data_IF_236738695160
#
_entry.id   IF_236738695160
#
_cell.length_a   1.000
_cell.length_b   1.000
_cell.length_c   1.000
_cell.angle_alpha   90.00
_cell.angle_beta   90.00
_cell.angle_gamma   90.00
#
_symmetry.space_group_name_H-M   'P 1'
#
loop_
_entity.id
_entity.type
_entity.pdbx_description
1 polymer ?
#
# COMPACT_ATOMS: atom_id res chain seq x y z
N UNK A 1 17.70 29.81 0.55
CA UNK A 1 16.60 30.15 0.63
C UNK A 1 15.72 29.89 2.10
N UNK A 2 15.32 31.00 2.63
CA UNK A 2 14.32 30.55 4.01
C UNK A 2 13.26 29.80 3.76
N UNK A 3 13.05 29.10 4.58
CA UNK A 3 11.83 28.29 4.91
C UNK A 3 10.37 29.28 5.17
N UNK A 4 10.33 29.82 4.50
CA UNK A 4 8.91 30.52 5.15
C UNK A 4 7.38 29.99 5.41
N UNK A 5 7.60 28.65 4.85
CA UNK A 5 6.70 27.63 5.19
C UNK A 5 6.30 27.24 6.42
N UNK A 6 7.41 26.63 6.84
CA UNK A 6 8.19 26.47 8.46
C UNK A 6 7.50 27.36 9.72
N UNK A 7 8.32 28.89 9.08
CA UNK A 7 7.78 29.75 9.90
C UNK A 7 6.74 30.29 10.07
N UNK A 8 5.45 30.46 8.99
CA UNK A 8 4.64 30.86 8.47
C UNK A 8 3.67 29.59 9.67
N UNK A 9 4.08 28.18 9.69
CA UNK A 9 3.21 27.25 10.46
C UNK A 9 3.26 27.28 11.77
N UNK A 10 4.10 27.60 12.22
CA UNK A 10 4.66 27.90 14.02
C UNK A 10 3.62 29.59 14.07
N UNK A 11 3.76 30.18 13.73
CA UNK A 11 3.16 31.30 14.36
C UNK A 11 1.79 31.10 13.68
N UNK A 12 1.32 30.40 12.88
CA UNK A 12 -0.35 30.08 12.75
C UNK A 12 -0.87 29.50 13.63
N UNK A 13 0.19 28.24 13.82
CA UNK A 13 0.19 27.14 15.24
C UNK A 13 0.02 27.82 16.95
N UNK A 14 0.34 29.37 16.93
CA UNK A 14 0.41 30.13 17.80
C UNK A 14 1.76 29.93 18.78
N UNK A 15 2.91 29.15 18.19
CA UNK A 15 3.85 29.10 19.44
C UNK A 15 4.75 30.04 18.63
N UNK A 16 5.73 30.71 19.83
CA UNK A 16 7.22 31.21 19.45
C UNK A 16 8.09 30.45 19.22
N UNK A 17 9.11 30.77 18.49
CA UNK A 17 10.15 29.50 18.23
C UNK A 17 10.96 28.71 19.71
N UNK A 18 10.64 29.39 20.61
CA UNK A 18 11.10 28.56 22.08
C UNK A 18 10.56 27.74 22.23
N UNK A 19 8.78 27.97 22.11
CA UNK A 19 7.84 26.93 22.67
C UNK A 19 8.09 25.95 21.87
N UNK A 20 7.91 26.29 20.35
CA UNK A 20 7.78 24.60 19.18
C UNK A 20 9.28 24.33 19.45
N UNK A 21 10.44 24.65 19.66
CA UNK A 21 11.48 23.95 20.08
C UNK A 21 11.95 23.15 20.96
N UNK A 22 11.22 23.85 22.20
CA UNK A 22 10.40 22.42 23.16
C UNK A 22 10.02 21.75 23.01
N UNK A 23 8.86 21.72 22.41
CA UNK A 23 7.99 20.82 22.18
C UNK A 23 8.64 19.42 20.95
N UNK A 24 9.47 19.94 20.19
CA UNK A 24 10.30 19.49 19.59
C UNK A 24 11.34 18.55 20.47
N UNK A 25 11.78 19.06 21.59
CA UNK A 25 12.75 18.58 22.13
C UNK A 25 14.02 18.98 21.12
N UNK A 26 14.66 19.83 20.79
CA UNK A 26 15.31 20.41 19.86
C UNK A 26 16.06 21.77 20.60
N UNK A 27 17.00 21.89 20.39
CA UNK A 27 17.85 24.00 20.49
C UNK A 27 17.24 24.45 19.57
N UNK A 28 16.63 25.81 19.63
CA UNK A 28 16.08 26.93 19.29
C UNK A 28 17.08 27.24 18.10
N UNK A 29 18.55 27.03 17.95
CA UNK A 29 18.93 27.39 16.93
C UNK A 29 19.13 26.52 15.94
N UNK A 30 18.41 25.22 16.48
CA UNK A 30 18.50 24.00 15.76
C UNK A 30 17.34 24.73 14.63
N UNK A 31 16.35 24.84 15.24
CA UNK A 31 14.88 25.86 14.65
C UNK A 31 15.17 26.72 13.67
N UNK A 32 16.14 27.61 13.91
CA UNK A 32 16.30 29.10 13.29
C UNK A 32 17.04 28.27 11.95
N UNK A 33 18.23 27.54 12.29
CA UNK A 33 18.78 27.03 11.15
C UNK A 33 17.84 25.92 10.08
N UNK A 34 16.80 25.98 10.49
CA UNK A 34 15.82 25.19 9.30
C UNK A 34 14.95 26.15 8.54
N UNK A 35 14.49 27.01 9.22
CA UNK A 35 13.88 28.46 8.78
C UNK A 35 15.15 29.14 7.93
N UNK A 36 16.42 29.59 8.35
CA UNK A 36 17.00 30.48 7.29
C UNK A 36 17.92 29.97 7.09
N UNK A 37 18.12 28.97 6.90
CA UNK A 37 19.70 28.44 6.09
C UNK A 37 18.85 26.80 5.19
N UNK A 38 17.77 27.07 5.13
CA UNK A 38 16.96 25.64 4.60
C UNK A 38 17.12 24.79 5.29
N UNK A 39 18.04 24.49 6.03
CA UNK A 39 18.31 22.85 6.19
C UNK A 39 17.52 21.81 6.67
N UNK A 40 17.61 21.05 6.20
CA UNK A 40 16.84 19.72 6.18
C UNK A 40 17.07 18.73 7.63
N UNK A 41 15.51 18.46 8.21
CA UNK A 41 15.93 18.22 9.65
C UNK A 41 16.08 16.01 9.31
N UNK A 42 16.24 15.71 10.16
CA UNK A 42 15.88 14.18 9.94
C UNK A 42 14.39 13.65 9.87
N UNK A 43 14.86 12.76 9.38
CA UNK A 43 13.43 12.10 9.18
C UNK A 43 11.91 12.28 10.73
N UNK A 44 12.64 12.04 11.41
CA UNK A 44 11.88 12.17 12.81
C UNK A 44 11.12 13.36 13.52
N UNK A 45 12.28 14.38 13.10
CA UNK A 45 11.89 15.68 13.41
C UNK A 45 10.76 16.12 12.89
N UNK A 46 10.74 16.46 11.14
CA UNK A 46 10.13 16.40 10.40
C UNK A 46 8.73 15.99 10.06
N UNK A 47 8.54 14.75 11.40
CA UNK A 47 7.38 14.27 11.40
C UNK A 47 6.97 14.71 12.64
N UNK A 48 7.34 14.82 13.69
CA UNK A 48 7.02 15.22 14.53
C UNK A 48 6.71 16.47 14.87
N UNK A 49 7.11 17.37 14.22
CA UNK A 49 7.14 19.07 13.54
C UNK A 49 5.65 19.09 12.64
N UNK A 50 5.88 18.17 11.81
CA UNK A 50 4.21 17.53 11.16
C UNK A 50 2.88 17.77 11.93
N UNK A 51 3.17 17.02 13.31
CA UNK A 51 2.14 16.82 13.99
C UNK A 51 1.85 17.54 14.92
N UNK A 52 3.01 17.95 15.24
CA UNK A 52 2.52 19.35 16.23
C UNK A 52 1.88 20.58 15.04
N UNK A 53 2.55 21.31 13.83
CA UNK A 53 1.99 21.99 13.63
C UNK A 53 0.79 21.41 12.62
N UNK A 54 -0.27 20.42 12.36
CA UNK A 54 -1.40 19.91 11.56
C UNK A 54 -1.19 20.05 10.40
N UNK A 55 0.00 20.17 10.18
CA UNK A 55 0.60 20.17 8.42
C UNK A 55 1.21 18.98 8.04
N UNK A 56 1.92 18.64 6.59
CA UNK A 56 1.95 17.52 6.11
C UNK A 56 3.47 17.94 6.23
N UNK A 57 4.58 16.97 6.53
CA UNK A 57 5.83 17.42 5.92
C UNK A 57 6.40 17.66 4.99
N UNK A 58 6.09 17.06 3.86
CA UNK A 58 5.91 17.72 2.60
C UNK A 58 5.58 19.10 2.15
N UNK A 59 4.23 19.90 3.30
CA UNK A 59 3.95 21.32 2.98
C UNK A 59 5.21 21.90 3.82
N UNK A 60 5.68 21.43 5.01
CA UNK A 60 6.76 22.38 5.51
C UNK A 60 8.01 22.20 4.72
N UNK A 61 8.35 21.18 4.32
CA UNK A 61 9.55 20.91 3.62
C UNK A 61 9.35 20.69 2.12
N UNK A 62 9.15 21.20 1.57
CA UNK A 62 8.59 21.13 -0.31
C UNK A 62 9.97 20.19 -0.62
N UNK A 63 11.10 21.03 -0.43
CA UNK A 63 12.76 20.47 -1.02
C UNK A 63 12.84 18.77 -0.99
N UNK A 64 12.51 18.12 0.02
CA UNK A 64 12.09 16.87 0.23
C UNK A 64 11.42 15.80 -0.71
N UNK A 65 10.37 16.30 -1.55
CA UNK A 65 9.73 15.27 -2.78
C UNK A 65 11.01 15.94 -3.72
N UNK A 66 11.89 16.78 -3.87
CA UNK A 66 13.03 16.95 -4.85
C UNK A 66 14.30 16.61 -4.62
N UNK A 67 14.52 15.87 -3.68
CA UNK A 67 16.04 15.46 -2.92
C UNK A 67 16.35 14.95 -4.39
N UNK A 68 17.60 14.78 -4.79
CA UNK A 68 18.24 14.12 -5.39
C UNK A 68 18.14 12.75 -4.86
N UNK A 69 18.48 12.05 -4.22
CA UNK A 69 18.57 11.04 -3.12
C UNK A 69 16.77 10.11 -3.48
N UNK A 70 16.23 11.20 -2.60
CA UNK A 70 14.56 10.35 -2.62
C UNK A 70 14.19 9.87 -3.69
N UNK A 71 14.08 10.63 -5.10
CA UNK A 71 14.21 10.64 -6.57
C UNK A 71 14.80 9.41 -6.90
N UNK A 72 15.94 9.24 -6.42
CA UNK A 72 17.03 8.41 -7.06
C UNK A 72 16.76 6.70 -6.42
N UNK A 73 16.50 6.70 -5.29
CA UNK A 73 15.83 5.95 -4.28
C UNK A 73 14.34 5.26 -4.74
N UNK A 74 13.57 6.26 -4.69
CA UNK A 74 12.03 6.19 -5.53
C UNK A 74 12.08 5.24 -7.16
N UNK A 75 13.65 5.98 -7.74
CA UNK A 75 13.24 5.12 -9.28
C UNK A 75 14.28 3.62 -8.68
N UNK A 76 15.00 3.19 -8.07
CA UNK A 76 15.53 2.26 -7.79
C UNK A 76 14.61 1.30 -7.43
N UNK A 77 13.17 1.80 -6.72
CA UNK A 77 12.36 0.56 -6.01
C UNK A 77 11.61 0.17 -7.50
N UNK A 78 11.33 0.64 -8.46
CA UNK A 78 11.02 0.02 -10.06
C UNK A 78 12.28 -0.70 -10.36
N UNK A 79 12.04 -2.27 -10.24
CA UNK A 79 12.76 -3.53 -10.61
C UNK A 79 12.32 -4.17 -12.27
N UNK A 80 11.06 -3.73 -12.38
CA UNK A 80 10.70 -4.38 -13.88
C UNK A 80 9.58 -3.51 -14.19
N UNK A 81 9.01 -3.74 -15.52
CA UNK A 81 7.98 -3.38 -15.97
C UNK A 81 7.41 -4.82 -17.18
N UNK A 82 6.21 -5.33 -16.94
CA UNK A 82 5.81 -6.15 -17.80
C UNK A 82 4.39 -5.43 -18.13
N UNK A 83 4.36 -5.76 -19.71
CA UNK A 83 3.14 -5.51 -20.38
C UNK A 83 1.99 -5.89 -20.01
N UNK A 84 1.71 -7.08 -19.07
CA UNK A 84 0.37 -7.47 -18.70
C UNK A 84 0.99 -8.23 -17.46
N UNK A 85 -0.39 -8.71 -16.44
CA UNK A 85 -0.18 -9.63 -15.74
C UNK A 85 -0.07 -10.98 -16.20
N UNK A 86 -0.65 -11.53 -17.53
CA UNK A 86 -0.30 -12.73 -18.29
C UNK A 86 0.46 -12.51 -18.65
N UNK A 87 2.14 -12.20 -18.82
CA UNK A 87 3.31 -12.31 -18.91
C UNK A 87 4.01 -12.38 -17.82
N UNK A 88 3.70 -12.29 -16.51
CA UNK A 88 4.28 -13.04 -15.42
C UNK A 88 4.63 -14.43 -15.21
N UNK A 89 5.99 -15.25 -15.19
CA UNK A 89 5.48 -16.26 -15.25
C UNK A 89 4.94 -16.79 -13.90
N UNK A 90 4.16 -18.13 -13.96
CA UNK A 90 3.82 -18.60 -12.84
C UNK A 90 4.58 -18.84 -11.45
N UNK A 91 5.87 -19.64 -12.12
CA UNK A 91 6.82 -19.85 -11.19
C UNK A 91 7.12 -18.33 -10.13
N UNK A 92 7.21 -17.16 -10.56
CA UNK A 92 7.69 -15.85 -10.24
C UNK A 92 6.48 -15.95 -9.10
N UNK A 93 5.17 -15.75 -9.43
CA UNK A 93 4.19 -16.11 -7.77
C UNK A 93 4.33 -17.08 -6.95
N UNK A 94 4.54 -18.61 -7.90
CA UNK A 94 5.08 -19.71 -6.95
C UNK A 94 6.09 -19.47 -5.80
N UNK A 95 7.72 -18.93 -6.46
CA UNK A 95 8.60 -18.18 -5.61
C UNK A 95 8.42 -16.80 -4.62
N UNK A 96 7.44 -15.84 -5.25
CA UNK A 96 7.60 -14.65 -3.80
C UNK A 96 6.35 -15.02 -3.24
N UNK A 97 5.72 -16.35 -3.25
CA UNK A 97 4.49 -16.57 -2.18
C UNK A 97 5.52 -17.93 -1.09
N UNK A 98 6.25 -18.41 -1.93
CA UNK A 98 7.12 -19.39 -1.13
C UNK A 98 8.32 -19.16 -0.12
N UNK A 99 8.94 -17.97 -0.54
CA UNK A 99 9.77 -17.09 -0.54
C UNK A 99 9.55 -16.11 1.05
N UNK A 100 8.30 -15.57 0.57
CA UNK A 100 7.88 -14.87 1.89
C UNK A 100 8.08 -15.23 3.64
N UNK A 101 8.65 -14.48 4.14
CA UNK A 101 9.03 -14.86 5.61
C UNK A 101 8.07 -14.05 6.85
N UNK A 102 8.18 -12.51 6.59
CA UNK A 102 7.39 -11.55 6.86
C UNK A 102 5.73 -11.43 6.90
N UNK A 103 5.29 -11.01 5.39
CA UNK A 103 4.10 -10.79 5.38
C UNK A 103 3.68 -11.08 3.97
N UNK A 104 2.16 -11.48 3.82
CA UNK A 104 1.77 -11.34 2.45
C UNK A 104 0.50 -10.44 2.76
N UNK A 105 0.15 -9.58 1.59
CA UNK A 105 -1.00 -8.55 1.50
C UNK A 105 -1.08 -8.46 0.47
N UNK A 106 -2.38 -8.95 -0.18
CA UNK A 106 -3.23 -9.51 -1.26
C UNK A 106 -3.88 -8.07 -1.17
N UNK A 107 -4.63 -7.74 -2.43
CA UNK A 107 -5.75 -6.79 -2.29
C UNK A 107 -6.01 -6.84 -4.48
N UNK A 108 -7.02 -6.86 -4.43
CA UNK A 108 -7.86 -7.04 -5.58
C UNK A 108 -9.29 -7.02 -5.99
N UNK A 109 -10.64 -6.71 -6.82
CA UNK A 109 -11.34 -7.06 -6.69
C UNK A 109 -12.10 -8.39 -6.71
N UNK A 110 -11.86 -9.57 -7.50
CA UNK A 110 -12.02 -10.80 -8.01
C UNK A 110 -10.45 -11.64 -7.04
N UNK A 111 -9.85 -11.24 -7.74
CA UNK A 111 -8.71 -12.23 -7.23
C UNK A 111 -8.38 -13.66 -8.02
N UNK A 112 -9.63 -14.14 -8.68
CA UNK A 112 -9.41 -15.58 -9.28
C UNK A 112 -8.49 -16.16 -9.59
N UNK A 113 -7.57 -15.30 -10.32
CA UNK A 113 -6.47 -15.80 -10.84
C UNK A 113 -5.37 -16.58 -9.90
N UNK A 114 -5.49 -16.03 -9.03
CA UNK A 114 -4.20 -16.78 -7.77
C UNK A 114 -4.97 -18.74 -7.49
N UNK A 115 -6.19 -18.81 -7.43
CA UNK A 115 -6.56 -19.99 -7.21
C UNK A 115 -6.67 -20.89 -8.57
N UNK A 116 -7.07 -19.81 -9.78
CA UNK A 116 -7.49 -20.49 -10.73
C UNK A 116 -5.45 -20.96 -11.71
N UNK A 117 -5.09 -20.32 -11.13
CA UNK A 117 -3.58 -20.30 -11.89
C UNK A 117 -2.23 -20.44 -11.46
N UNK A 118 -2.45 -20.46 -10.05
CA UNK A 118 -1.45 -20.43 -9.17
C UNK A 118 -1.17 -22.32 -8.46
N UNK A 119 -0.77 -23.09 -8.80
CA UNK A 119 -1.10 -24.69 -8.35
C UNK A 119 -0.77 -24.30 -6.67
N UNK A 120 -1.95 -25.29 -6.19
CA UNK A 120 -1.62 -25.18 -4.98
C UNK A 120 -1.86 -24.03 -3.80
N UNK A 121 -2.20 -23.14 -4.34
CA UNK A 121 -2.35 -21.65 -4.19
C UNK A 121 -2.60 -21.51 -2.26
N UNK A 122 -3.47 -21.67 -2.19
CA UNK A 122 -4.39 -22.31 -0.69
C UNK A 122 -3.34 -23.18 -0.15
N UNK A 123 -2.74 -24.05 0.03
CA UNK A 123 -1.41 -25.08 0.10
C UNK A 123 -0.74 -24.25 0.55
N UNK A 124 -0.01 -23.21 -0.20
CA UNK A 124 1.25 -22.49 -0.05
C UNK A 124 0.80 -20.99 0.94
N UNK A 125 -0.48 -20.61 0.67
CA UNK A 125 -0.78 -19.61 2.02
C UNK A 125 -0.60 -20.23 3.59
N UNK A 126 -1.06 -21.61 3.49
CA UNK A 126 -1.12 -22.33 4.88
C UNK A 126 -0.05 -22.64 5.01
N UNK A 127 0.78 -22.82 4.41
CA UNK A 127 2.25 -23.24 4.65
C UNK A 127 3.43 -22.11 5.51
N UNK A 128 2.86 -20.48 4.84
CA UNK A 128 3.24 -19.13 5.00
C UNK A 128 2.75 -19.03 6.26
N UNK A 129 1.47 -19.13 6.59
CA UNK A 129 1.11 -19.05 8.02
C UNK A 129 1.28 -19.53 9.09
N UNK A 130 1.28 -20.70 8.64
CA UNK A 130 2.54 -21.94 9.76
C UNK A 130 3.87 -21.59 10.10
N UNK A 131 4.45 -20.71 9.12
CA UNK A 131 5.82 -20.82 9.26
C UNK A 131 5.33 -19.39 10.08
N UNK A 132 4.43 -18.93 10.32
CA UNK A 132 4.60 -17.54 10.94
C UNK A 132 4.64 -16.37 10.55
N UNK A 133 4.41 -16.40 8.89
CA UNK A 133 4.34 -14.96 8.06
C UNK A 133 2.61 -14.96 8.29
N UNK A 134 2.23 -13.17 8.37
CA UNK A 134 1.71 -12.73 8.26
C UNK A 134 0.59 -12.30 6.87
N UNK A 135 -0.77 -12.80 6.94
CA UNK A 135 -1.33 -12.45 5.94
C UNK A 135 -2.44 -11.85 5.86
N UNK A 136 -2.80 -10.94 4.79
CA UNK A 136 -3.90 -10.23 4.95
C UNK A 136 -4.28 -10.64 3.31
N UNK A 137 -5.86 -10.73 2.92
CA UNK A 137 -6.59 -10.65 1.67
C UNK A 137 -7.22 -9.93 2.28
N UNK A 138 -7.77 -9.34 1.17
CA UNK A 138 -8.33 -8.22 0.50
C UNK A 138 -9.13 -7.81 -0.74
N UNK A 139 -10.28 -8.27 -0.65
CA UNK A 139 -11.34 -8.99 -1.93
C UNK A 139 -12.64 -8.12 -2.12
N UNK A 140 -13.06 -7.76 -3.05
CA UNK A 140 -14.20 -7.19 -3.18
C UNK A 140 -15.40 -8.01 -2.88
N UNK A 141 -15.91 -6.98 -1.94
CA UNK A 141 -17.66 -7.44 -1.65
C UNK A 141 -18.62 -7.48 -2.46
N UNK A 142 -18.84 -9.14 -2.90
CA UNK A 142 -19.66 -9.03 -4.39
C UNK A 142 -21.05 -8.17 -4.65
N UNK A 143 -21.64 -7.58 -2.87
CA UNK A 143 -22.73 -7.01 -2.76
C UNK A 143 -22.44 -5.52 -3.01
N UNK A 144 -21.09 -5.23 -3.14
CA UNK A 144 -20.66 -3.37 -3.57
C UNK A 144 -20.85 -3.14 -4.19
N UNK A 145 -21.14 -1.94 -4.17
CA UNK A 145 -21.80 -0.54 -5.33
C UNK A 145 -20.08 -0.54 -6.31
N UNK A 146 -19.05 -0.77 -5.28
CA UNK A 146 -17.72 -0.73 -6.14
C UNK A 146 -17.62 -1.84 -7.17
N UNK A 147 -18.06 -3.26 -6.77
CA UNK A 147 -17.86 -4.31 -7.51
C UNK A 147 -19.28 -4.03 -8.71
N UNK A 148 -19.85 -4.09 -8.61
CA UNK A 148 -20.92 -3.70 -9.82
C UNK A 148 -20.25 -2.56 -10.73
N UNK A 149 -19.86 -1.65 -10.59
CA UNK A 149 -19.11 -0.85 -11.14
C UNK A 149 -17.98 -0.92 -11.97
N UNK A 150 -17.36 -2.15 -11.33
CA UNK A 150 -16.22 -2.76 -12.00
C UNK A 150 -16.54 -3.64 -12.92
N UNK A 151 -17.76 -4.29 -12.84
CA UNK A 151 -18.23 -5.32 -13.74
C UNK A 151 -18.70 -4.02 -14.94
N UNK A 152 -19.72 -3.49 -14.79
CA UNK A 152 -19.20 -2.49 -16.14
C UNK A 152 -18.22 -2.05 -16.92
N UNK A 153 -17.52 -1.50 -15.80
CA UNK A 153 -16.41 -0.94 -16.68
C UNK A 153 -15.52 -2.11 -17.41
N UNK A 154 -15.31 -3.27 -17.27
CA UNK A 154 -14.69 -4.42 -17.55
C UNK A 154 -15.90 -5.08 -18.46
N UNK A 155 -16.63 -4.33 -18.97
CA UNK A 155 -17.90 -5.00 -19.77
C UNK A 155 -18.37 -6.82 -19.62
N UNK A 156 -18.31 -7.26 -18.27
CA UNK A 156 -18.73 -8.31 -17.97
C UNK A 156 -20.04 -8.27 -16.95
N UNK A 157 -20.08 -7.02 -16.05
CA UNK A 157 -21.23 -6.96 -15.61
C UNK A 157 -21.30 -7.42 -14.69
N UNK A 158 -22.71 -8.35 -14.16
CA UNK A 158 -22.58 -9.37 -12.63
C UNK A 158 -21.71 -10.10 -12.35
N UNK A 159 -20.70 -10.53 -13.58
CA UNK A 159 -19.89 -11.99 -13.78
C UNK A 159 -19.47 -11.37 -12.80
N UNK A 160 -18.29 -9.94 -12.63
CA UNK A 160 -17.50 -9.47 -11.68
C UNK A 160 -17.95 -9.86 -10.36
N UNK A 161 -19.55 -9.46 -9.54
CA UNK A 161 -20.04 -10.50 -8.65
C UNK A 161 -19.81 -11.59 -8.39
N UNK A 162 -19.74 -12.82 -9.57
CA UNK A 162 -20.30 -13.63 -9.03
C UNK A 162 -18.67 -14.46 -9.12
N UNK A 163 -17.71 -13.51 -9.59
CA UNK A 163 -16.06 -14.32 -9.59
C UNK A 163 -16.00 -13.82 -8.46
N UNK A 164 -16.04 -12.49 -7.58
CA UNK A 164 -15.94 -12.09 -6.08
C UNK A 164 -16.41 -13.64 -5.50
N UNK A 165 -17.61 -13.72 -5.62
CA UNK A 165 -18.48 -14.77 -4.92
C UNK A 165 -17.34 -16.53 -4.87
N UNK A 166 -17.03 -16.52 -6.08
CA UNK A 166 -16.24 -17.86 -6.21
C UNK A 166 -14.98 -17.80 -5.60
N UNK A 167 -14.07 -16.44 -5.23
CA UNK A 167 -13.06 -16.38 -4.32
C UNK A 167 -12.96 -16.25 -3.35
N UNK A 168 -14.12 -16.08 -2.40
CA UNK A 168 -14.64 -16.23 -0.90
C UNK A 168 -14.85 -17.81 -0.87
N UNK A 169 -15.52 -17.96 -1.87
CA UNK A 169 -15.85 -19.84 -1.40
C UNK A 169 -15.36 -20.33 -1.51
N UNK A 170 -13.62 -19.97 -2.00
CA UNK A 170 -12.49 -20.64 -2.30
C UNK A 170 -11.36 -20.47 -0.95
N UNK A 171 -11.74 -18.95 -0.69
CA UNK A 171 -11.31 -18.97 0.86
C UNK A 171 -11.90 -19.10 1.71
N UNK A 172 -13.19 -19.43 2.11
CA UNK A 172 -13.63 -19.47 3.06
C UNK A 172 -12.99 -20.90 4.23
N UNK A 173 -12.82 -22.26 3.63
CA UNK A 173 -11.96 -23.04 4.16
C UNK A 173 -10.83 -23.42 4.76
N UNK A 174 -10.08 -22.57 3.75
CA UNK A 174 -8.91 -21.76 4.05
C UNK A 174 -8.72 -20.74 5.14
N UNK A 175 -9.59 -20.34 5.43
CA UNK A 175 -9.68 -19.29 6.53
C UNK A 175 -9.84 -19.91 8.04
N UNK A 176 -10.44 -21.02 8.00
CA UNK A 176 -11.31 -21.11 9.43
C UNK A 176 -9.83 -22.39 10.31
N UNK A 177 -9.71 -22.09 11.45
CA UNK A 177 -8.99 -21.98 12.62
C UNK A 177 -7.58 -21.55 12.10
N UNK A 178 -7.06 -20.92 11.17
CA UNK A 178 -5.30 -20.80 10.99
C UNK A 178 -5.30 -19.21 11.64
N UNK A 179 -4.65 -19.40 12.73
CA UNK A 179 -4.23 -18.10 13.10
C UNK A 179 -2.85 -17.91 12.10
N UNK A 180 -2.89 -16.31 11.89
CA UNK A 180 -1.95 -15.77 10.90
C UNK A 180 -2.70 -15.08 9.70
N UNK A 181 -3.58 -15.43 9.16
CA UNK A 181 -4.58 -14.91 8.40
C UNK A 181 -5.46 -14.27 8.66
N UNK A 182 -5.88 -13.18 7.68
CA UNK A 182 -7.24 -12.19 7.93
C UNK A 182 -7.35 -11.98 6.84
N UNK A 183 -8.94 -12.03 6.70
CA UNK A 183 -9.46 -11.78 5.20
C UNK A 183 -10.77 -10.41 5.48
N UNK A 184 -11.27 -9.66 4.69
CA UNK A 184 -12.00 -8.31 4.31
C UNK A 184 -12.35 -8.44 3.36
N UNK A 185 -13.77 -8.18 3.10
CA UNK A 185 -14.23 -7.74 2.25
C UNK A 185 -14.21 -5.92 2.27
N UNK A 186 -13.96 -5.66 0.66
CA UNK A 186 -13.78 -4.06 0.44
C UNK A 186 -14.90 -3.86 -0.40
N UNK A 187 -15.60 -2.76 -0.38
CA UNK A 187 -16.57 -2.01 -1.19
C UNK A 187 -16.11 -0.89 -1.34
N UNK A 188 -14.55 -0.73 -1.88
CA UNK A 188 -14.24 0.57 -2.32
C UNK A 188 -13.49 0.43 -3.80
N UNK A 189 -13.73 1.45 -3.99
CA UNK A 189 -13.14 1.64 -5.81
C UNK A 189 -11.72 1.68 -5.56
N UNK A 190 -11.17 0.96 -6.12
CA UNK A 190 -9.62 0.61 -5.75
C UNK A 190 -9.09 0.83 -7.76
N UNK A 191 -7.98 1.40 -7.68
CA UNK A 191 -7.20 1.64 -9.29
C UNK A 191 -6.20 1.08 -9.68
N UNK A 192 -5.73 -0.01 -8.31
CA UNK A 192 -4.81 -1.30 -8.61
C UNK A 192 -5.08 -2.22 -7.74
N UNK A 193 -4.87 -3.67 -8.16
CA UNK A 193 -4.53 -4.53 -7.49
C UNK A 193 -3.19 -4.64 -6.73
N UNK A 194 -3.19 -4.53 -5.62
CA UNK A 194 -1.79 -4.79 -5.09
C UNK A 194 -1.49 -6.13 -4.56
N UNK A 195 -0.26 -6.61 -4.80
CA UNK A 195 0.55 -8.01 -4.34
C UNK A 195 1.71 -7.86 -3.94
N UNK A 196 1.42 -7.80 -2.40
CA UNK A 196 2.76 -7.37 -1.36
C UNK A 196 3.70 -8.73 -0.78
N UNK A 197 4.88 -9.21 -0.94
CA UNK A 197 5.27 -10.39 -0.34
C UNK A 197 6.73 -9.92 0.22
N UNK A 198 6.89 -9.59 1.46
CA UNK A 198 7.77 -9.17 2.13
C UNK A 198 8.25 -7.22 1.59
N UNK A 199 9.50 -7.47 1.35
CA UNK A 199 9.96 -6.00 0.65
C UNK A 199 9.40 -6.19 -1.07
N UNK A 200 8.79 -6.80 -1.55
CA UNK A 200 8.02 -6.99 -2.90
C UNK A 200 7.06 -6.61 -3.04
N UNK A 201 6.75 -5.73 -3.92
CA UNK A 201 5.22 -5.78 -4.32
C UNK A 201 4.89 -5.51 -5.91
N UNK A 202 4.36 -6.61 -6.32
CA UNK A 202 3.56 -6.15 -7.55
C UNK A 202 2.27 -5.38 -7.51
N UNK A 203 2.20 -4.29 -8.78
CA UNK A 203 1.05 -3.32 -8.42
C UNK A 203 0.55 -3.49 -9.89
N UNK A 204 -0.67 -3.89 -9.97
CA UNK A 204 -1.61 -4.03 -11.35
C UNK A 204 -2.31 -2.74 -11.27
N UNK A 205 -2.03 -1.62 -12.06
CA UNK A 205 -3.21 -0.44 -12.27
C UNK A 205 -4.35 -1.28 -12.91
N UNK A 206 -5.54 -0.79 -12.80
CA UNK A 206 -6.65 -0.57 -13.14
C UNK A 206 -6.80 0.13 -14.74
N UNK A 207 -6.89 -0.45 -16.28
CA UNK A 207 -7.68 0.76 -16.97
C UNK A 207 -8.91 0.85 -17.53
N UNK A 208 -9.66 1.49 -17.74
CA UNK A 208 -11.09 1.57 -17.90
C UNK A 208 -11.39 0.83 -19.45
N UNK A 209 -12.21 -0.01 -19.31
CA UNK A 209 -12.72 -0.93 -20.10
C UNK A 209 -11.32 -2.27 -20.63
N UNK A 210 -10.20 -1.86 -19.84
CA UNK A 210 -9.71 -3.74 -19.74
C UNK A 210 -9.76 -4.27 -18.65
N UNK A 211 -10.10 -5.65 -18.84
CA UNK A 211 -9.68 -6.76 -17.47
C UNK A 211 -7.94 -6.67 -17.30
N UNK A 212 -8.21 -6.48 -15.91
CA UNK A 212 -6.94 -6.44 -14.92
C UNK A 212 -5.58 -7.47 -15.48
N UNK A 213 -6.33 -8.83 -16.06
CA UNK A 213 -5.16 -9.23 -16.79
C UNK A 213 -4.18 -9.28 -17.73
N UNK A 214 -4.65 -8.08 -18.32
CA UNK A 214 -4.33 -7.31 -19.55
C UNK A 214 -3.70 -5.96 -19.55
N UNK A 215 -3.93 -5.24 -17.89
CA UNK A 215 -3.34 -4.47 -17.10
C UNK A 215 -1.81 -4.66 -17.03
N UNK A 216 -0.99 -3.78 -17.50
CA UNK A 216 0.66 -4.24 -16.78
C UNK A 216 0.76 -4.23 -15.48
N UNK A 217 1.99 -5.17 -14.65
CA UNK A 217 2.50 -4.85 -13.98
C UNK A 217 3.93 -3.94 -13.76
N UNK A 218 4.06 -3.46 -12.67
CA UNK A 218 4.95 -2.73 -11.90
C UNK A 218 5.56 -3.64 -11.02
N UNK A 219 6.57 -3.95 -11.08
CA UNK A 219 7.14 -5.12 -10.01
C UNK A 219 8.40 -4.03 -8.98
N UNK A 220 7.91 -3.62 -7.99
CA UNK A 220 8.13 -3.03 -6.91
C UNK A 220 9.33 -3.72 -5.94
N UNK A 221 10.72 -3.26 -5.64
CA UNK A 221 11.42 -3.50 -4.09
C UNK A 221 11.57 -2.57 -3.30
N UNK A 222 11.31 -2.38 -1.94
CA UNK A 222 11.48 -1.55 -0.96
C UNK A 222 12.68 -0.87 -0.83
N UNK A 223 12.98 0.32 -1.01
CA UNK A 223 14.59 0.79 -1.36
C UNK A 223 14.27 1.97 0.54
N UNK A 224 15.27 2.24 0.69
CA UNK A 224 15.34 3.05 2.28
C UNK A 224 15.34 4.16 1.37
N UNK A 225 14.73 5.07 1.83
CA UNK A 225 14.20 6.86 1.11
C UNK A 225 13.70 6.42 -0.03
N UNK A 226 12.91 5.41 -0.90
CA UNK A 226 11.89 5.70 -1.51
C UNK A 226 10.26 5.84 -1.19
N UNK A 227 9.88 6.19 -2.08
CA UNK A 227 8.15 6.50 -1.76
C UNK A 227 7.09 5.83 -2.78
N UNK A 228 7.85 5.06 -3.49
CA UNK A 228 6.80 4.48 -4.60
C UNK A 228 5.85 2.97 -3.67
N UNK A 229 6.92 2.06 -2.88
CA UNK A 229 6.28 1.15 -2.11
C UNK A 229 5.48 1.69 -1.04
N UNK A 230 5.73 2.63 -0.29
CA UNK A 230 5.23 2.96 0.55
C UNK A 230 3.97 3.90 0.13
N UNK A 231 3.99 4.50 -0.37
CA UNK A 231 2.69 4.98 -1.34
C UNK A 231 1.47 4.17 -1.53
N UNK A 232 2.12 3.17 -2.09
CA UNK A 232 0.89 2.07 -2.44
C UNK A 232 0.34 1.38 -1.50
N UNK A 233 1.58 0.94 -0.41
CA UNK A 233 1.13 -0.07 0.59
C UNK A 233 0.32 1.18 1.68
N UNK A 234 0.26 2.31 2.04
CA UNK A 234 -0.92 3.12 2.81
C UNK A 234 -1.82 3.04 1.93
N UNK A 235 -2.44 3.02 0.73
CA UNK A 235 -3.92 3.13 0.10
C UNK A 235 -4.28 1.22 -0.22
N UNK A 236 -3.51 0.07 0.56
CA UNK A 236 -3.91 -1.01 1.13
C UNK A 236 -3.93 -1.15 2.06
N UNK A 237 -3.36 -0.07 3.06
CA UNK A 237 -3.97 0.13 4.76
C UNK A 237 -4.78 0.85 4.77
N UNK A 238 -5.04 1.92 3.80
CA UNK A 238 -6.53 2.37 3.82
C UNK A 238 -7.63 1.27 3.85
N UNK A 239 -7.77 1.18 2.69
CA UNK A 239 -8.42 0.45 2.50
C UNK A 239 -8.92 -0.98 3.06
N UNK A 240 -7.79 -1.50 3.84
CA UNK A 240 -8.07 -2.57 5.11
C UNK A 240 -8.90 -1.88 6.34
N UNK A 241 -8.59 -1.08 6.66
CA UNK A 241 -9.38 0.03 7.80
C UNK A 241 -10.76 0.04 7.17
N UNK A 242 -11.23 0.79 6.20
CA UNK A 242 -12.44 0.77 5.92
C UNK A 242 -13.34 -0.38 5.43
N UNK A 243 -12.54 -1.82 5.44
CA UNK A 243 -12.78 -2.97 4.46
C UNK A 243 -13.63 -3.37 6.13
N UNK A 244 -14.83 -3.75 5.67
CA UNK A 244 -15.65 -4.85 6.79
C UNK A 244 -15.27 -5.89 7.28
N UNK A 245 -14.67 -6.64 8.55
CA UNK A 245 -14.29 -7.46 9.16
C UNK A 245 -15.30 -8.85 8.75
N UNK A 246 -15.08 -9.41 7.47
CA UNK A 246 -16.10 -10.37 7.21
C UNK A 246 -15.39 -12.20 7.10
N UNK A 247 -16.15 -12.68 7.31
CA UNK A 247 -15.68 -13.96 8.21
C UNK A 247 -15.51 -14.45 9.62
N UNK A 248 -16.33 -14.41 10.52
CA UNK A 248 -16.66 -15.11 11.27
C UNK A 248 -17.97 -15.88 10.83
N UNK A 249 -17.52 -16.97 10.15
CA UNK A 249 -18.89 -17.75 10.04
C UNK A 249 -19.26 -18.62 11.15
N UNK A 250 -20.32 -18.25 11.20
CA UNK A 250 -21.05 -18.14 12.04
C UNK A 250 -22.06 -19.51 11.93
#
# INVERSE_FOLDING_TARGET
MTNERLRAAITDAGFSLQEFSDQLGVDPKTVERWITKDRMPYLSHRMNAAGILGRTAGYLWPSTEADPRTKSATRAELVDLYPSRGALPISMWEDLIDGATESIDLLAFAGSFLHDGIPEFGERIRARAAAGVRIRLLFGDPESAAVTLRGEEEGIGDLMAARCRLTWNYLAPLLDGIAGIQARKHGSTVYASLFRFDNTLLVNPHALGAPAGHSPILHLHRIAGGKLFDHYMESFDRTWQFANRSLRLD
#
